data_IF_430485360121
#
_entry.id   IF_430485360121
#
_cell.length_a   1.000
_cell.length_b   1.000
_cell.length_c   1.000
_cell.angle_alpha   90.00
_cell.angle_beta   90.00
_cell.angle_gamma   90.00
#
_symmetry.space_group_name_H-M   'P 1'
#
loop_
_entity.id
_entity.type
_entity.pdbx_description
1 polymer ?
#
# COMPACT_ATOMS: atom_id res chain seq x y z
N UNK A 1 -4.27 15.48 11.59
CA UNK A 1 -4.75 14.73 11.82
C UNK A 1 -4.53 13.25 11.10
N UNK A 2 -4.85 11.87 11.37
CA UNK A 2 -4.62 10.47 11.28
C UNK A 2 -6.21 10.02 10.40
N UNK A 3 -6.11 9.67 9.01
CA UNK A 3 -6.97 8.74 8.45
C UNK A 3 -7.04 7.42 8.59
N UNK A 4 -8.08 6.53 8.70
CA UNK A 4 -7.98 4.88 9.27
C UNK A 4 -8.87 4.08 8.36
N UNK A 5 -8.48 2.96 7.69
CA UNK A 5 -9.12 2.17 7.23
C UNK A 5 -9.00 1.17 7.84
N UNK A 6 -10.31 0.41 7.79
CA UNK A 6 -10.91 -0.81 8.84
C UNK A 6 -11.83 -1.76 8.52
N UNK A 7 -11.88 -2.43 7.21
CA UNK A 7 -12.64 -3.79 6.61
C UNK A 7 -12.18 -5.13 6.88
N UNK A 8 -13.54 -5.66 6.96
CA UNK A 8 -13.52 -6.97 6.84
C UNK A 8 -14.47 -7.20 5.75
N UNK A 9 -13.91 -8.34 5.00
CA UNK A 9 -14.65 -8.94 3.53
C UNK A 9 -14.12 -10.12 2.95
N UNK A 10 -14.67 -10.70 2.09
CA UNK A 10 -14.66 -12.51 1.48
C UNK A 10 -13.92 -11.95 0.54
N UNK A 11 -12.47 -12.04 -0.03
CA UNK A 11 -12.32 -12.14 -1.31
C UNK A 11 -11.28 -13.15 -2.12
N UNK A 12 -11.27 -13.80 -2.99
CA UNK A 12 -10.54 -14.60 -3.51
C UNK A 12 -8.71 -14.18 -3.87
N UNK A 13 -8.13 -15.13 -2.89
CA UNK A 13 -6.52 -15.02 -2.89
C UNK A 13 -6.12 -15.87 -3.57
N UNK A 14 -4.82 -15.92 -3.75
CA UNK A 14 -3.89 -16.57 -4.00
C UNK A 14 -2.41 -16.00 -3.89
N UNK A 15 -1.64 -17.12 -3.53
CA UNK A 15 -0.15 -17.20 -3.37
C UNK A 15 0.80 -17.11 -4.44
N UNK A 16 1.21 -15.87 -4.83
CA UNK A 16 2.73 -15.82 -6.09
C UNK A 16 4.01 -15.94 -5.62
N UNK A 17 4.32 -16.75 -6.59
CA UNK A 17 5.72 -17.32 -6.43
C UNK A 17 6.94 -17.38 -7.19
N UNK A 18 8.22 -17.67 -7.31
CA UNK A 18 8.73 -17.56 -8.24
C UNK A 18 8.49 -18.69 -9.16
N UNK A 19 7.41 -19.72 -8.87
CA UNK A 19 7.18 -20.77 -9.59
C UNK A 19 5.46 -20.52 -10.34
N UNK A 20 5.01 -19.53 -10.37
CA UNK A 20 3.71 -19.08 -10.64
C UNK A 20 2.43 -18.91 -9.41
N UNK A 21 1.45 -18.63 -9.84
CA UNK A 21 0.30 -18.62 -8.39
C UNK A 21 -0.22 -19.68 -7.97
N UNK A 22 -0.73 -20.49 -6.71
CA UNK A 22 -1.57 -21.02 -6.25
C UNK A 22 -3.10 -20.73 -6.86
N UNK A 23 -3.67 -21.89 -6.82
CA UNK A 23 -5.01 -21.41 -7.74
C UNK A 23 -5.63 -20.71 -6.08
N UNK A 24 -6.76 -19.85 -7.10
CA UNK A 24 -7.40 -18.95 -5.90
C UNK A 24 -8.32 -19.04 -5.28
N UNK A 25 -8.48 -19.33 -3.77
CA UNK A 25 -9.41 -19.52 -2.28
C UNK A 25 -10.22 -18.61 -1.89
N UNK A 26 -11.27 -18.66 -1.41
CA UNK A 26 -12.14 -17.83 -1.18
C UNK A 26 -11.36 -17.54 0.52
N UNK A 27 -11.37 -16.68 1.05
CA UNK A 27 -10.98 -15.99 2.27
C UNK A 27 -11.81 -14.64 2.49
N UNK A 28 -11.45 -14.66 3.97
CA UNK A 28 -11.96 -13.37 4.51
C UNK A 28 -11.20 -13.01 5.35
N UNK A 29 -10.74 -11.96 4.49
CA UNK A 29 -9.84 -10.79 4.62
C UNK A 29 -9.99 -9.84 5.62
N UNK A 30 -8.93 -9.32 6.51
CA UNK A 30 -8.85 -8.13 7.33
C UNK A 30 -7.65 -7.17 6.59
N UNK A 31 -8.11 -6.50 6.11
CA UNK A 31 -7.39 -4.80 5.93
C UNK A 31 -7.55 -3.61 6.63
N UNK A 32 -6.56 -3.12 7.67
CA UNK A 32 -6.48 -2.08 7.88
C UNK A 32 -4.95 -1.45 7.42
N UNK A 33 -5.64 0.04 7.52
CA UNK A 33 -4.80 0.85 7.42
C UNK A 33 -4.56 2.37 8.00
N UNK A 34 -3.59 3.05 8.15
CA UNK A 34 -3.49 4.45 8.63
C UNK A 34 -2.44 5.21 7.55
N UNK A 35 -3.17 6.41 7.40
CA UNK A 35 -2.04 7.76 7.02
C UNK A 35 -2.53 8.67 7.84
N UNK A 36 -0.92 9.30 7.75
CA UNK A 36 -0.87 10.89 8.73
C UNK A 36 -0.07 11.50 7.55
N UNK A 37 -0.75 12.73 6.33
CA UNK A 37 -0.15 13.73 5.52
C UNK A 37 1.00 14.65 6.43
N UNK A 38 0.54 14.99 7.03
CA UNK A 38 1.40 15.86 8.30
C UNK A 38 2.59 15.47 8.57
N UNK A 39 2.52 13.92 8.66
CA UNK A 39 3.90 13.43 8.90
C UNK A 39 4.59 12.54 8.05
N UNK A 40 3.75 12.97 6.61
CA UNK A 40 4.35 12.00 5.41
C UNK A 40 4.33 10.18 5.98
N UNK A 41 3.47 9.87 6.83
CA UNK A 41 4.09 8.72 6.64
C UNK A 41 2.16 7.81 7.35
N UNK A 42 2.50 6.76 7.17
CA UNK A 42 1.10 5.62 7.15
C UNK A 42 1.86 3.95 7.43
N UNK A 43 0.47 3.25 8.04
CA UNK A 43 1.23 1.96 7.52
C UNK A 43 -0.21 0.86 6.80
N UNK A 44 0.02 -0.15 6.80
CA UNK A 44 -1.13 -1.13 7.09
C UNK A 44 -0.92 -2.24 6.90
N UNK A 45 -1.97 -3.18 6.84
CA UNK A 45 -2.01 -4.67 8.19
C UNK A 45 -2.76 -5.43 6.78
N UNK A 46 -2.84 -6.46 6.02
CA UNK A 46 -4.05 -7.37 5.02
C UNK A 46 -3.40 -8.34 6.01
N UNK A 47 -4.45 -9.69 6.18
CA UNK A 47 -4.18 -10.64 6.78
C UNK A 47 -5.68 -11.44 6.84
N UNK A 48 -5.70 -12.38 6.41
CA UNK A 48 -7.03 -13.89 6.85
C UNK A 48 -7.09 -14.04 8.05
N UNK A 49 -8.92 -14.06 8.17
CA UNK A 49 -9.42 -14.09 9.69
C UNK A 49 -8.97 -15.21 10.44
N UNK A 50 -9.39 -16.30 9.44
CA UNK A 50 -9.33 -17.98 10.00
C UNK A 50 -8.22 -18.31 10.57
N UNK A 51 -7.09 -17.69 10.18
CA UNK A 51 -5.77 -18.20 10.63
C UNK A 51 -4.91 -16.97 11.61
N UNK A 52 -5.46 -15.62 11.33
CA UNK A 52 -4.90 -14.85 11.97
C UNK A 52 -3.66 -14.57 11.09
N UNK A 53 -3.48 -14.21 9.83
CA UNK A 53 -2.55 -14.08 9.06
C UNK A 53 -2.02 -15.33 8.86
N UNK A 54 -1.15 -16.68 9.67
CA UNK A 54 -0.84 -17.51 9.20
C UNK A 54 -0.72 -18.18 7.78
N UNK A 55 -1.88 -17.76 6.97
CA UNK A 55 -2.06 -18.41 5.80
C UNK A 55 -2.05 -17.18 4.60
N UNK A 56 -2.33 -15.99 4.63
CA UNK A 56 -2.06 -14.75 4.11
C UNK A 56 -1.68 -13.78 5.24
N UNK A 57 -0.51 -13.01 5.04
CA UNK A 57 -0.25 -11.80 5.44
C UNK A 57 0.50 -11.06 4.88
N UNK A 58 0.53 -9.56 4.80
CA UNK A 58 1.19 -8.77 4.53
C UNK A 58 0.84 -7.42 5.11
N UNK A 59 2.05 -7.10 5.49
CA UNK A 59 2.33 -5.52 6.53
C UNK A 59 3.39 -4.26 5.70
N UNK A 60 3.35 -3.29 5.96
CA UNK A 60 4.33 -2.55 5.84
C UNK A 60 4.01 -0.90 6.13
N UNK A 61 4.85 -0.42 5.62
CA UNK A 61 5.24 1.16 6.03
C UNK A 61 4.00 2.03 4.64
N UNK A 62 3.79 3.12 4.91
CA UNK A 62 2.95 3.74 3.64
C UNK A 62 3.60 5.36 3.71
N UNK A 63 4.70 5.62 2.66
CA UNK A 63 5.35 7.33 2.87
C UNK A 63 4.75 8.29 1.73
N UNK A 64 4.37 9.52 1.83
CA UNK A 64 4.09 10.30 1.51
C UNK A 64 4.95 11.10 1.34
N UNK A 65 5.06 11.84 -0.19
CA UNK A 65 5.76 13.22 -0.20
C UNK A 65 5.21 14.82 0.25
N UNK A 66 5.89 15.92 0.36
CA UNK A 66 5.63 17.10 0.99
C UNK A 66 4.13 17.59 0.43
N UNK A 67 3.94 17.23 -0.69
CA UNK A 67 2.45 17.20 -1.51
C UNK A 67 1.04 16.70 -0.53
N UNK A 68 1.68 15.60 -0.28
CA UNK A 68 1.16 14.15 0.75
C UNK A 68 0.32 12.95 -0.31
N UNK A 69 0.88 13.08 -1.23
CA UNK A 69 0.94 11.93 -2.39
C UNK A 69 1.50 10.79 -1.57
N UNK A 70 1.03 9.62 -2.27
CA UNK A 70 1.62 8.57 -2.09
C UNK A 70 3.18 8.09 -2.97
N UNK A 71 4.27 8.64 -1.86
CA UNK A 71 5.76 7.72 -2.83
C UNK A 71 5.62 6.65 -3.10
N UNK A 72 5.77 5.88 -2.03
CA UNK A 72 6.68 4.85 -1.44
C UNK A 72 5.74 3.14 -0.52
N UNK A 73 5.86 2.47 -0.63
CA UNK A 73 5.67 1.60 0.60
C UNK A 73 6.62 0.66 0.74
N UNK A 74 6.21 -0.38 1.66
CA UNK A 74 7.14 -1.37 2.19
C UNK A 74 6.10 -2.11 2.34
N UNK A 75 6.16 -3.34 1.44
CA UNK A 75 5.84 -4.84 1.16
C UNK A 75 6.30 -5.39 -0.03
N UNK A 76 5.68 -6.63 0.26
CA UNK A 76 6.10 -7.67 -1.15
C UNK A 76 5.03 -7.72 -1.86
N UNK A 77 5.27 -7.22 -3.36
CA UNK A 77 4.47 -7.15 -4.10
C UNK A 77 3.70 -5.98 -4.70
N UNK A 78 2.56 -6.04 -4.76
CA UNK A 78 1.76 -4.63 -4.54
C UNK A 78 0.85 -4.29 -3.61
N UNK A 79 0.92 -3.02 -3.23
CA UNK A 79 0.07 -2.73 -2.34
C UNK A 79 -1.64 -3.15 -2.83
N UNK A 80 -2.32 -3.71 -2.09
CA UNK A 80 -3.49 -4.09 -2.11
C UNK A 80 -4.20 -2.86 -2.06
N UNK A 81 -5.42 -3.53 -3.66
CA UNK A 81 -6.46 -2.36 -4.46
C UNK A 81 -7.03 -1.78 -3.55
N UNK A 82 -7.99 -2.29 -2.15
CA UNK A 82 -8.61 -1.97 -1.16
C UNK A 82 -7.68 -0.48 -0.68
N UNK A 83 -6.55 -0.46 -0.29
CA UNK A 83 -6.03 0.41 -0.21
C UNK A 83 -5.57 1.55 -0.98
N UNK A 84 -5.47 1.32 -2.44
CA UNK A 84 -4.88 2.36 -3.26
C UNK A 84 -6.31 2.87 -3.08
N UNK A 85 -7.80 2.16 -3.48
CA UNK A 85 -9.21 3.05 -3.57
C UNK A 85 -9.16 4.02 -2.42
N UNK A 86 -8.87 3.63 -1.05
CA UNK A 86 -9.43 4.39 0.38
C UNK A 86 -8.31 5.26 -0.05
N UNK A 87 -6.85 5.59 -0.29
CA UNK A 87 -6.18 6.52 -0.33
C UNK A 87 -6.34 7.40 -1.68
N UNK A 88 -7.06 6.51 -2.47
CA UNK A 88 -7.49 7.83 -3.87
C UNK A 88 -8.86 8.51 -3.50
N UNK A 89 -9.99 8.04 -2.08
CA UNK A 89 -10.41 9.03 -1.98
C UNK A 89 -10.44 10.43 -0.66
N UNK A 90 -9.17 9.91 -0.57
CA UNK A 90 -8.52 10.70 0.59
C UNK A 90 -7.56 12.07 -0.23
N UNK A 91 -7.38 12.00 -1.59
CA UNK A 91 -6.85 12.66 -2.78
C UNK A 91 -5.36 12.39 -2.54
N UNK A 92 -5.14 11.22 -1.85
CA UNK A 92 -3.54 10.97 -1.60
C UNK A 92 -2.58 10.61 -2.69
N UNK A 93 -3.64 10.00 -3.79
CA UNK A 93 -2.36 9.22 -5.16
C UNK A 93 -2.47 10.26 -5.86
N UNK A 94 -1.38 10.14 -6.74
CA UNK A 94 -1.31 12.06 -7.96
C UNK A 94 -1.92 11.78 -8.69
N UNK A 95 -2.69 12.77 -8.86
CA UNK A 95 -3.48 12.56 -10.78
C UNK A 95 -2.57 12.62 -11.57
N UNK A 96 -0.97 12.87 -11.59
CA UNK A 96 -0.19 12.41 -12.59
C UNK A 96 1.22 11.88 -12.15
N UNK A 97 0.76 10.54 -12.33
CA UNK A 97 2.28 9.49 -12.30
C UNK A 97 3.32 9.81 -13.05
N UNK A 98 3.18 10.57 -14.14
CA UNK A 98 4.40 10.65 -14.73
C UNK A 98 5.07 12.19 -14.28
N UNK A 99 4.80 13.31 -14.09
CA UNK A 99 5.30 14.38 -13.53
C UNK A 99 5.62 13.93 -12.08
N UNK A 100 5.35 12.84 -10.90
CA UNK A 100 5.81 12.27 -10.12
C UNK A 100 7.31 12.13 -10.42
N UNK A 101 7.65 10.64 -11.50
CA UNK A 101 8.79 10.43 -12.05
C UNK A 101 10.01 11.39 -12.14
N UNK A 102 9.22 12.27 -12.65
CA UNK A 102 10.08 13.42 -13.00
C UNK A 102 10.66 14.04 -11.90
N UNK A 103 10.21 14.99 -11.11
CA UNK A 103 10.00 15.02 -9.76
C UNK A 103 11.39 14.12 -8.87
N UNK A 104 10.99 12.97 -8.55
CA UNK A 104 12.22 12.24 -7.87
C UNK A 104 13.30 11.92 -8.79
N UNK A 105 13.05 12.16 -10.02
CA UNK A 105 14.42 11.86 -10.73
C UNK A 105 15.35 13.16 -10.59
N UNK A 106 14.74 14.31 -10.67
CA UNK A 106 15.25 15.79 -10.64
C UNK A 106 15.75 15.88 -9.16
N UNK A 107 15.14 15.27 -8.33
CA UNK A 107 15.70 15.55 -6.41
C UNK A 107 16.91 14.50 -6.54
N UNK A 108 16.72 13.29 -7.12
CA UNK A 108 17.77 11.87 -6.62
C UNK A 108 19.04 12.56 -7.95
N UNK A 109 18.71 13.65 -8.56
CA UNK A 109 20.19 14.08 -9.72
C UNK A 109 20.65 15.23 -8.89
N UNK A 110 20.18 16.00 -8.18
CA UNK A 110 20.06 17.29 -7.87
C UNK A 110 20.76 16.81 -6.10
N UNK A 111 20.85 16.14 -5.26
CA UNK A 111 21.48 15.91 -4.43
C UNK A 111 22.79 14.73 -4.35
N UNK A 112 23.02 14.41 -5.37
CA UNK A 112 24.30 13.93 -4.81
C UNK A 112 24.81 12.94 -4.13
N UNK A 113 24.42 12.13 -3.90
CA UNK A 113 24.52 10.88 -2.87
C UNK A 113 24.89 9.87 -3.69
N UNK A 114 26.20 9.24 -3.29
CA UNK A 114 26.35 8.32 -4.00
C UNK A 114 26.64 7.75 -2.56
#
# INVERSE_FOLDING_TARGET
MSEQLDVTEKRYVSWGGSWGNTEPEEKEMKITAWANKERGRGGFEVYDTETSGDNYYGEGGLWFSDEGYLEDYDGVGSLDGGILIWLGGLGMISPDPDNYFRERLKKLTETGED
#
